data_IF_124604906866
#
_entry.id   IF_124604906866
#
_cell.length_a   1.000
_cell.length_b   1.000
_cell.length_c   1.000
_cell.angle_alpha   90.00
_cell.angle_beta   90.00
_cell.angle_gamma   90.00
#
_symmetry.space_group_name_H-M   'P 1'
#
loop_
_entity.id
_entity.type
_entity.pdbx_description
1 polymer ?
#
# COMPACT_ATOMS: atom_id res chain seq x y z
N UNK A 1 -23.43 9.33 11.72
CA UNK A 1 -22.99 8.53 12.70
C UNK A 1 -21.73 7.77 12.99
N UNK A 2 -20.66 8.28 13.99
CA UNK A 2 -19.56 7.88 14.19
C UNK A 2 -19.19 5.74 14.13
N UNK A 3 -18.84 5.66 12.96
CA UNK A 3 -18.78 4.30 12.68
C UNK A 3 -17.26 4.04 13.43
N UNK A 4 -16.99 4.50 14.65
CA UNK A 4 -15.98 3.54 15.47
C UNK A 4 -16.46 2.10 14.96
N UNK A 5 -15.47 1.34 14.81
CA UNK A 5 -15.02 0.53 14.71
C UNK A 5 -15.95 -0.26 16.29
N UNK A 6 -16.85 -1.95 16.03
CA UNK A 6 -17.24 -1.95 17.38
C UNK A 6 -16.59 -3.05 17.41
N UNK A 7 -16.12 -2.43 19.12
CA UNK A 7 -15.09 -3.40 19.65
C UNK A 7 -15.32 -4.94 20.24
N UNK A 8 -16.05 -5.58 19.44
CA UNK A 8 -16.84 -6.97 19.98
C UNK A 8 -16.88 -7.93 19.72
N UNK A 9 -16.25 -8.63 18.44
CA UNK A 9 -16.12 -9.88 18.60
C UNK A 9 -15.00 -10.66 18.62
N UNK A 10 -13.66 -9.91 19.75
CA UNK A 10 -12.61 -10.87 19.75
C UNK A 10 -12.04 -11.24 21.02
N UNK A 11 -12.44 -12.35 20.81
CA UNK A 11 -11.88 -13.27 22.38
C UNK A 11 -10.05 -13.61 22.94
N UNK A 12 -10.44 -13.27 23.86
CA UNK A 12 -9.59 -13.34 24.51
C UNK A 12 -7.84 -13.41 24.46
N UNK A 13 -7.44 -13.25 25.22
CA UNK A 13 -6.01 -12.66 25.68
C UNK A 13 -4.68 -12.25 24.64
N UNK A 14 -5.13 -12.24 23.88
CA UNK A 14 -4.15 -11.18 22.19
C UNK A 14 -5.09 -10.81 21.32
N UNK A 15 -6.33 -10.65 21.42
CA UNK A 15 -7.77 -9.82 20.86
C UNK A 15 -7.00 -10.27 18.87
N UNK A 16 -6.76 -11.19 18.44
CA UNK A 16 -7.16 -11.61 17.20
C UNK A 16 -8.38 -12.21 16.40
N UNK A 17 -8.63 -12.15 15.33
CA UNK A 17 -10.18 -12.79 14.61
C UNK A 17 -10.10 -14.43 15.37
N UNK A 18 -11.23 -14.60 15.49
CA UNK A 18 -11.48 -16.43 15.68
C UNK A 18 -11.26 -17.05 14.41
N UNK A 19 -10.22 -17.37 14.32
CA UNK A 19 -10.40 -18.04 12.51
C UNK A 19 -11.21 -19.37 13.03
N UNK A 20 -12.35 -19.85 11.84
CA UNK A 20 -13.01 -20.57 11.82
C UNK A 20 -12.63 -21.33 10.68
N UNK A 21 -12.70 -22.34 11.29
CA UNK A 21 -12.59 -23.28 10.51
C UNK A 21 -12.75 -23.60 9.01
N UNK A 22 -12.69 -23.83 8.01
CA UNK A 22 -13.23 -23.25 6.40
C UNK A 22 -14.41 -24.88 6.29
N UNK A 23 -15.40 -24.38 5.68
CA UNK A 23 -16.62 -25.57 5.53
C UNK A 23 -15.74 -26.22 3.98
N UNK A 24 -15.35 -27.62 3.63
CA UNK A 24 -15.23 -28.30 2.87
C UNK A 24 -16.21 -29.03 2.27
N UNK A 25 -16.44 -28.80 1.07
CA UNK A 25 -17.07 -29.74 0.29
C UNK A 25 -16.16 -30.57 -0.31
N UNK A 26 -16.75 -31.72 -0.72
CA UNK A 26 -15.98 -32.83 -1.33
C UNK A 26 -16.41 -33.77 -2.16
N UNK A 27 -16.02 -33.93 -3.46
CA UNK A 27 -16.68 -35.01 -4.54
C UNK A 27 -15.23 -35.76 -4.77
N UNK A 28 -16.01 -37.29 -4.67
CA UNK A 28 -15.41 -38.30 -5.08
C UNK A 28 -13.75 -38.26 -4.31
N UNK A 29 -14.24 -37.80 -2.78
CA UNK A 29 -13.13 -37.69 -2.08
C UNK A 29 -11.99 -36.70 -2.31
N UNK A 30 -12.08 -35.72 -3.57
CA UNK A 30 -11.51 -34.48 -3.99
C UNK A 30 -12.38 -33.33 -3.30
N UNK A 31 -11.68 -32.18 -2.57
CA UNK A 31 -12.02 -31.01 -2.23
C UNK A 31 -12.40 -30.27 -3.54
N UNK A 32 -13.30 -29.79 -3.43
CA UNK A 32 -14.25 -28.81 -4.62
C UNK A 32 -14.63 -28.08 -4.34
N UNK A 33 -14.78 -27.48 -3.00
CA UNK A 33 -14.79 -25.82 -2.37
C UNK A 33 -14.69 -26.23 -0.95
N UNK A 34 -13.80 -24.92 -0.81
CA UNK A 34 -13.74 -24.40 0.80
C UNK A 34 -14.00 -22.94 0.74
N UNK A 35 -14.56 -22.80 2.12
CA UNK A 35 -15.48 -21.39 2.00
C UNK A 35 -14.72 -20.92 3.47
N UNK A 36 -14.36 -19.69 3.87
CA UNK A 36 -14.47 -19.33 5.32
C UNK A 36 -15.40 -17.86 5.09
N UNK A 37 -16.57 -17.77 6.83
CA UNK A 37 -17.09 -16.16 6.13
C UNK A 37 -16.01 -15.13 6.19
N UNK A 38 -16.39 -14.04 5.78
CA UNK A 38 -15.49 -12.71 6.03
C UNK A 38 -15.37 -12.47 7.29
N UNK A 39 -13.85 -12.39 7.51
CA UNK A 39 -13.58 -11.35 9.09
C UNK A 39 -14.40 -10.13 9.26
N UNK A 40 -14.39 -9.21 8.26
CA UNK A 40 -15.73 -8.27 8.39
C UNK A 40 -16.94 -7.76 7.64
N UNK A 41 -17.56 -7.31 8.12
CA UNK A 41 -19.50 -7.62 7.34
C UNK A 41 -18.87 -6.69 6.07
N UNK A 42 -19.53 -6.90 4.92
CA UNK A 42 -19.44 -6.61 4.00
C UNK A 42 -20.15 -5.03 3.80
N UNK A 43 -19.83 -4.19 3.30
CA UNK A 43 -20.31 -2.97 2.94
C UNK A 43 -21.79 -2.67 2.29
N UNK A 44 -22.52 -1.98 2.87
CA UNK A 44 -23.39 -1.48 2.24
C UNK A 44 -23.66 -0.22 1.05
N UNK A 45 -23.02 1.11 1.45
CA UNK A 45 -22.84 2.02 1.37
C UNK A 45 -21.33 2.84 1.55
N UNK A 46 -21.31 3.99 0.91
CA UNK A 46 -20.10 4.86 0.63
C UNK A 46 -19.14 4.10 -0.12
N UNK A 47 -17.86 4.80 -0.25
CA UNK A 47 -16.86 4.42 -1.29
C UNK A 47 -15.45 5.01 -0.41
N UNK A 48 -14.48 4.61 -1.17
CA UNK A 48 -13.04 4.94 -1.30
C UNK A 48 -12.40 6.18 -0.60
N UNK A 49 -13.56 7.18 -1.91
CA UNK A 49 -13.44 8.81 -1.30
C UNK A 49 -14.06 9.10 -0.24
N UNK A 50 -14.56 8.81 0.52
CA UNK A 50 -15.17 9.13 1.70
C UNK A 50 -13.82 8.68 3.03
N UNK A 51 -13.01 7.99 2.75
CA UNK A 51 -11.81 7.72 3.81
C UNK A 51 -11.17 8.79 4.47
N UNK A 52 -10.67 9.90 3.67
CA UNK A 52 -10.20 10.86 4.31
C UNK A 52 -10.93 11.90 4.89
N UNK A 53 -12.17 11.44 4.46
CA UNK A 53 -12.80 12.95 5.02
C UNK A 53 -13.85 12.30 6.50
N UNK A 54 -13.67 10.83 6.46
CA UNK A 54 -14.28 9.81 7.78
C UNK A 54 -13.14 10.55 8.83
N UNK A 55 -11.86 10.24 8.32
CA UNK A 55 -10.65 10.64 9.48
C UNK A 55 -10.37 11.79 9.51
N UNK A 56 -10.78 12.81 9.31
CA UNK A 56 -11.14 14.12 9.59
C UNK A 56 -12.12 14.67 10.91
N UNK A 57 -13.06 13.63 10.26
CA UNK A 57 -14.56 13.66 11.04
C UNK A 57 -13.85 13.16 12.53
N UNK A 58 -13.12 12.22 12.40
CA UNK A 58 -12.57 11.29 13.79
C UNK A 58 -11.28 11.68 14.41
N UNK A 59 -10.68 12.81 13.74
CA UNK A 59 -9.36 13.07 14.53
C UNK A 59 -8.59 14.03 13.07
N UNK A 60 -9.06 15.30 13.30
CA UNK A 60 -8.39 16.00 12.03
C UNK A 60 -6.69 16.44 12.29
N UNK A 61 -6.49 16.36 13.61
CA UNK A 61 -4.58 16.54 14.34
C UNK A 61 -4.25 15.00 13.80
N UNK A 62 -4.65 13.54 13.89
CA UNK A 62 -3.96 12.54 13.52
C UNK A 62 -3.12 12.51 12.32
N UNK A 63 -1.31 12.18 12.50
CA UNK A 63 -0.87 11.77 10.84
C UNK A 63 -1.33 10.95 10.26
N UNK A 64 -1.97 10.97 8.77
CA UNK A 64 -2.32 10.14 8.33
C UNK A 64 -1.21 10.07 7.33
N UNK A 65 -0.36 10.27 7.08
CA UNK A 65 0.91 10.06 5.87
C UNK A 65 2.14 10.79 6.47
N UNK A 66 3.10 10.76 5.64
CA UNK A 66 4.49 11.53 6.04
C UNK A 66 4.77 11.62 4.45
N UNK A 67 5.31 13.11 4.39
CA UNK A 67 5.68 13.08 2.79
C UNK A 67 7.54 13.38 2.98
N UNK A 68 8.23 12.93 1.91
CA UNK A 68 9.86 13.18 2.13
C UNK A 68 10.26 14.26 1.53
N UNK A 69 11.00 15.49 1.65
CA UNK A 69 11.31 16.34 0.89
C UNK A 69 12.12 15.65 0.29
N UNK A 70 12.66 17.48 -0.80
CA UNK A 70 14.05 16.70 -1.81
C UNK A 70 15.45 16.83 -0.58
N UNK A 71 15.42 17.42 0.38
CA UNK A 71 16.46 17.22 1.75
C UNK A 71 16.47 15.67 2.21
N UNK A 72 15.66 15.22 1.96
CA UNK A 72 15.47 13.93 2.85
C UNK A 72 14.89 13.62 3.74
N UNK A 73 14.49 15.25 4.47
CA UNK A 73 13.41 14.62 5.60
C UNK A 73 11.85 14.57 5.46
N UNK A 74 11.23 13.84 6.65
CA UNK A 74 10.02 13.13 6.63
C UNK A 74 9.76 14.62 6.95
N UNK A 75 8.44 14.77 6.50
CA UNK A 75 7.64 15.95 7.14
C UNK A 75 6.17 15.15 7.49
N UNK A 76 5.18 14.86 8.52
CA UNK A 76 3.97 14.71 8.52
C UNK A 76 2.63 15.63 8.09
N UNK A 77 1.50 14.93 7.81
CA UNK A 77 0.75 15.12 6.93
C UNK A 77 -0.80 15.14 8.22
N UNK A 78 -1.63 15.40 8.46
CA UNK A 78 -2.36 15.30 8.93
C UNK A 78 -3.51 14.98 8.18
N UNK A 79 -4.54 14.48 8.87
CA UNK A 79 -5.92 13.87 8.70
C UNK A 79 -6.39 15.10 7.70
N UNK A 80 -6.71 16.58 8.26
CA UNK A 80 -7.29 17.64 7.72
C UNK A 80 -6.19 18.03 6.35
N UNK A 81 -4.89 17.97 6.70
CA UNK A 81 -3.99 18.41 5.61
C UNK A 81 -4.08 17.31 4.70
N UNK A 82 -4.18 16.50 4.86
CA UNK A 82 -4.31 15.50 3.42
C UNK A 82 -6.12 15.22 2.90
N UNK A 83 -6.67 15.29 3.83
CA UNK A 83 -8.27 15.56 3.12
C UNK A 83 -8.44 16.59 2.08
N UNK A 84 -7.96 17.97 2.82
CA UNK A 84 -7.73 19.08 2.13
C UNK A 84 -7.00 19.19 0.64
N UNK A 85 -6.18 18.67 0.53
CA UNK A 85 -5.27 18.11 -0.66
C UNK A 85 -5.86 17.42 -1.62
N UNK A 86 -6.74 16.02 -1.13
CA UNK A 86 -7.82 15.73 -2.07
C UNK A 86 -8.74 16.16 -2.58
N UNK A 87 -9.23 17.12 -1.67
CA UNK A 87 -10.17 17.95 -2.05
C UNK A 87 -9.74 19.24 -3.00
N UNK A 88 -8.71 19.99 -3.01
CA UNK A 88 -8.29 20.76 -3.56
C UNK A 88 -8.00 20.25 -4.63
N UNK A 89 -7.48 19.14 -5.25
CA UNK A 89 -7.15 18.22 -6.44
C UNK A 89 -8.16 17.85 -6.98
N UNK A 90 -8.97 16.92 -6.17
CA UNK A 90 -10.91 17.00 -6.84
C UNK A 90 -11.15 17.98 -7.52
N UNK A 91 -11.34 19.02 -7.26
CA UNK A 91 -11.50 20.09 -7.53
C UNK A 91 -11.38 20.66 -8.51
N UNK A 92 -9.79 20.61 -8.77
CA UNK A 92 -8.84 20.70 -10.05
C UNK A 92 -8.98 19.57 -11.13
N UNK A 93 -9.26 18.27 -11.18
CA UNK A 93 -9.64 17.66 -11.90
C UNK A 93 -11.03 17.74 -12.58
N UNK A 94 -12.18 18.45 -11.53
CA UNK A 94 -13.54 18.73 -12.19
C UNK A 94 -13.17 19.90 -12.96
N UNK A 95 -12.58 21.19 -12.72
CA UNK A 95 -12.29 22.48 -13.28
C UNK A 95 -11.68 21.81 -14.34
N UNK A 96 -10.54 21.11 -14.72
CA UNK A 96 -10.58 20.59 -16.24
C UNK A 96 -11.44 19.87 -16.80
N UNK A 97 -12.75 19.69 -16.63
CA UNK A 97 -13.45 19.03 -17.23
C UNK A 97 -13.62 17.89 -17.25
N UNK A 98 -13.45 17.12 -16.56
CA UNK A 98 -13.10 15.26 -15.76
C UNK A 98 -14.92 15.51 -15.74
N UNK A 99 -15.39 14.05 -16.58
CA UNK A 99 -16.83 13.63 -16.02
C UNK A 99 -16.54 12.42 -15.06
N UNK A 100 -17.82 11.91 -13.96
CA UNK A 100 -18.38 10.72 -13.27
C UNK A 100 -18.05 9.90 -14.73
N UNK A 101 -17.18 9.07 -14.13
CA UNK A 101 -16.84 7.62 -15.10
C UNK A 101 -15.89 7.80 -15.88
N UNK A 102 -15.26 8.94 -15.97
CA UNK A 102 -13.90 9.19 -16.55
C UNK A 102 -12.74 8.41 -16.18
N UNK A 103 -11.74 8.08 -16.69
CA UNK A 103 -10.31 7.29 -16.77
C UNK A 103 -9.38 8.06 -16.49
N UNK A 104 -8.29 7.72 -15.28
CA UNK A 104 -7.23 8.82 -15.41
C UNK A 104 -5.89 7.80 -14.84
N UNK A 105 -5.50 7.55 -15.98
CA UNK A 105 -4.31 6.75 -15.81
C UNK A 105 -3.15 7.84 -14.90
N UNK A 106 -2.50 6.83 -14.49
CA UNK A 106 -1.36 7.33 -13.41
C UNK A 106 0.09 6.32 -13.55
N UNK A 107 1.25 6.67 -14.07
CA UNK A 107 2.31 6.24 -14.24
C UNK A 107 3.73 7.14 -13.66
N UNK A 108 3.59 6.27 -12.74
CA UNK A 108 4.32 6.73 -11.56
C UNK A 108 5.13 5.77 -10.34
N UNK A 109 6.23 6.09 -10.23
CA UNK A 109 6.99 4.92 -8.79
C UNK A 109 5.90 4.98 -7.79
N UNK A 110 6.28 4.56 -6.75
CA UNK A 110 5.33 4.74 -4.97
C UNK A 110 5.76 6.32 -4.76
N UNK A 111 4.75 7.44 -5.08
CA UNK A 111 5.22 8.38 -4.56
C UNK A 111 4.14 8.75 -3.38
N UNK A 112 4.40 10.11 -3.07
CA UNK A 112 3.02 10.70 -1.69
C UNK A 112 1.77 11.15 -2.50
N UNK A 113 2.45 11.74 -4.03
CA UNK A 113 1.54 12.19 -5.14
C UNK A 113 0.39 11.30 -5.62
N UNK A 114 0.72 10.07 -5.50
CA UNK A 114 0.13 8.43 -6.05
C UNK A 114 -1.22 8.47 -5.38
N UNK A 115 -0.82 8.61 -3.28
CA UNK A 115 -1.96 8.26 -2.89
C UNK A 115 -3.36 9.61 -2.93
N UNK A 116 -2.52 10.90 -3.22
CA UNK A 116 -3.19 12.08 -2.80
C UNK A 116 -4.22 12.04 -4.58
N UNK A 117 -3.64 11.35 -5.69
CA UNK A 117 -4.52 11.47 -6.90
C UNK A 117 -5.47 10.23 -7.11
N UNK A 118 -5.12 9.34 -5.93
CA UNK A 118 -6.01 7.97 -6.10
C UNK A 118 -7.54 8.42 -5.20
N UNK A 119 -7.04 8.97 -4.19
CA UNK A 119 -8.19 9.60 -3.74
C UNK A 119 -8.64 11.08 -3.86
N UNK A 120 -8.57 11.54 -4.83
CA UNK A 120 -8.77 12.91 -5.64
C UNK A 120 -9.99 12.42 -6.45
N UNK A 121 -9.14 11.58 -7.55
CA UNK A 121 -9.62 11.15 -8.68
C UNK A 121 -11.48 10.67 -7.89
N UNK A 122 -11.08 9.56 -7.06
CA UNK A 122 -12.31 9.04 -6.45
C UNK A 122 -13.39 9.65 -5.74
N UNK A 123 -13.10 10.70 -5.08
CA UNK A 123 -14.16 12.17 -4.74
C UNK A 123 -14.20 13.05 -6.12
N UNK A 124 -13.41 13.16 -6.95
CA UNK A 124 -13.98 13.78 -8.47
C UNK A 124 -15.38 12.83 -8.66
N UNK A 125 -15.44 11.71 -8.27
CA UNK A 125 -16.27 10.36 -9.41
C UNK A 125 -15.32 9.54 -10.48
N UNK A 126 -13.88 9.54 -10.17
CA UNK A 126 -13.26 9.11 -12.08
C UNK A 126 -13.12 7.73 -11.19
N UNK A 127 -12.23 6.83 -12.53
CA UNK A 127 -11.58 5.69 -12.42
C UNK A 127 -10.31 5.50 -12.63
N UNK A 128 -9.43 5.29 -11.63
CA UNK A 128 -8.30 5.62 -11.59
C UNK A 128 -7.42 4.25 -12.97
N UNK A 129 -6.31 4.51 -13.32
CA UNK A 129 -5.92 3.00 -14.65
C UNK A 129 -4.00 3.44 -13.96
N UNK A 130 -4.27 2.41 -13.34
CA UNK A 130 -2.49 2.36 -12.75
C UNK A 130 -2.28 1.78 -14.12
N UNK A 131 -0.64 2.32 -14.30
CA UNK A 131 0.17 1.95 -15.28
C UNK A 131 1.70 2.14 -14.90
N UNK A 132 2.55 1.08 -14.73
CA UNK A 132 4.10 0.60 -14.41
C UNK A 132 4.57 1.78 -14.82
N UNK A 133 5.78 2.45 -14.45
CA UNK A 133 6.72 3.42 -14.27
C UNK A 133 7.61 2.75 -15.39
N UNK A 134 7.67 1.55 -15.60
CA UNK A 134 8.88 0.72 -16.44
C UNK A 134 8.06 0.36 -17.69
N UNK A 135 6.59 0.58 -17.57
CA UNK A 135 5.82 0.43 -19.32
C UNK A 135 6.22 0.58 -19.93
N UNK A 136 6.75 -0.30 -21.16
CA UNK A 136 7.38 -0.05 -22.63
C UNK A 136 6.27 1.38 -23.31
N UNK A 137 6.31 2.23 -24.23
CA UNK A 137 5.58 3.41 -24.80
C UNK A 137 3.99 2.38 -25.23
N UNK A 138 4.96 1.32 -26.10
CA UNK A 138 3.84 0.18 -26.58
C UNK A 138 2.36 -0.21 -25.84
N UNK A 139 3.13 -0.64 -24.48
CA UNK A 139 2.36 -1.01 -23.37
C UNK A 139 1.85 0.43 -22.63
N UNK A 140 2.26 1.46 -22.32
CA UNK A 140 1.17 2.20 -21.85
C UNK A 140 0.14 2.46 -22.80
N UNK A 141 0.71 3.10 -24.00
CA UNK A 141 -0.40 3.42 -25.17
C UNK A 141 -1.68 2.32 -25.28
N UNK A 142 -1.31 1.27 -25.20
CA UNK A 142 -2.31 0.24 -25.29
C UNK A 142 -3.33 -0.22 -24.08
N UNK A 143 -2.77 0.34 -23.16
CA UNK A 143 -3.45 0.81 -21.42
C UNK A 143 -4.20 2.22 -21.67
N UNK A 144 -3.58 2.44 -22.01
CA UNK A 144 -4.59 4.21 -22.23
C UNK A 144 -5.64 3.89 -23.11
N UNK A 145 -5.68 3.40 -24.87
CA UNK A 145 -6.49 3.17 -25.58
C UNK A 145 -7.45 2.25 -25.05
N UNK A 146 -7.25 1.10 -24.39
CA UNK A 146 -7.88 0.22 -24.53
C UNK A 146 -9.14 0.40 -23.01
N UNK A 147 -8.93 1.22 -21.60
CA UNK A 147 -9.40 2.02 -21.20
C UNK A 147 -10.12 3.13 -21.28
N UNK A 148 -9.82 3.71 -22.54
CA UNK A 148 -10.49 4.87 -22.97
C UNK A 148 -9.84 6.14 -22.16
N UNK A 149 -8.70 6.38 -21.62
CA UNK A 149 -8.17 7.40 -20.53
C UNK A 149 -8.08 8.48 -21.21
N UNK A 150 -8.70 9.69 -20.47
CA UNK A 150 -9.06 10.73 -20.53
C UNK A 150 -7.80 11.75 -20.67
N UNK A 151 -7.27 11.34 -19.53
CA UNK A 151 -5.82 12.11 -18.85
C UNK A 151 -5.18 10.93 -18.27
N UNK A 152 -3.98 11.56 -18.45
CA UNK A 152 -2.50 10.92 -17.98
C UNK A 152 -1.94 11.35 -17.09
N UNK A 153 -1.33 10.90 -15.52
CA UNK A 153 -0.39 11.80 -15.38
C UNK A 153 0.77 10.82 -15.19
N UNK A 154 2.29 11.33 -15.25
CA UNK A 154 3.15 10.78 -15.42
C UNK A 154 4.31 11.67 -13.93
N UNK A 155 4.38 10.74 -13.27
CA UNK A 155 5.73 11.05 -12.68
C UNK A 155 6.85 12.14 -13.10
N UNK A 156 7.65 11.29 -14.38
CA UNK A 156 8.33 12.44 -14.76
C UNK A 156 8.31 13.11 -16.60
N UNK A 157 8.75 14.24 -16.58
CA UNK A 157 8.65 14.87 -18.15
C UNK A 157 9.26 13.76 -19.13
N UNK A 158 10.26 12.94 -18.98
CA UNK A 158 10.51 12.18 -19.86
C UNK A 158 10.04 11.14 -20.39
N UNK A 159 9.08 10.42 -19.39
CA UNK A 159 7.63 9.27 -19.81
C UNK A 159 6.67 10.09 -20.54
N UNK A 160 6.14 11.71 -20.21
CA UNK A 160 5.34 12.09 -21.10
C UNK A 160 5.99 12.13 -22.33
N UNK A 161 7.24 12.51 -22.29
CA UNK A 161 7.46 12.92 -23.97
C UNK A 161 7.72 11.85 -24.40
N UNK A 162 8.53 10.64 -23.94
CA UNK A 162 8.34 9.34 -24.67
C UNK A 162 6.68 8.95 -25.18
N UNK A 163 5.59 9.73 -25.03
CA UNK A 163 4.34 9.04 -25.08
C UNK A 163 3.80 10.08 -26.24
N UNK A 164 4.82 11.37 -26.64
CA UNK A 164 4.38 12.23 -27.21
C UNK A 164 4.17 11.32 -28.56
N UNK A 165 4.65 10.63 -29.71
CA UNK A 165 4.61 10.48 -30.94
C UNK A 165 3.17 9.35 -31.12
N UNK A 166 2.81 9.22 -29.74
CA UNK A 166 2.06 8.51 -29.74
C UNK A 166 0.45 8.76 -29.59
N UNK A 167 0.49 9.87 -29.17
CA UNK A 167 -0.63 11.29 -29.00
C UNK A 167 -1.81 11.00 -30.12
N UNK A 168 -1.55 10.98 -31.27
CA UNK A 168 -2.39 10.76 -32.32
C UNK A 168 -3.33 9.22 -32.49
N UNK A 169 -2.89 8.23 -31.69
CA UNK A 169 -3.45 7.50 -31.61
C UNK A 169 -4.41 6.89 -30.25
N UNK A 170 -4.14 8.22 -29.55
CA UNK A 170 -4.77 8.21 -28.36
C UNK A 170 -5.98 9.89 -28.43
N UNK A 171 -7.27 9.38 -29.13
CA UNK A 171 -8.44 10.54 -29.56
C UNK A 171 -8.83 10.91 -28.14
N UNK A 172 -9.09 10.16 -27.37
CA UNK A 172 -9.53 10.22 -25.99
C UNK A 172 -9.13 10.80 -25.16
N UNK A 173 -7.56 10.79 -25.28
CA UNK A 173 -6.43 11.32 -23.92
C UNK A 173 -6.33 13.02 -24.15
N UNK A 174 -7.27 13.70 -23.19
CA UNK A 174 -7.12 14.85 -23.33
C UNK A 174 -6.22 16.09 -22.55
N UNK A 175 -5.93 15.44 -21.59
CA UNK A 175 -4.71 15.93 -20.48
C UNK A 175 -3.67 15.07 -20.39
N UNK A 176 -2.43 15.44 -20.32
CA UNK A 176 -1.34 14.98 -19.90
C UNK A 176 -1.15 16.18 -18.77
N UNK A 177 -0.53 15.55 -17.21
CA UNK A 177 -0.17 16.18 -16.34
C UNK A 177 1.27 15.48 -15.63
N UNK A 178 2.52 15.86 -15.01
CA UNK A 178 3.93 15.52 -15.15
C UNK A 178 3.78 16.58 -13.43
N UNK A 179 4.13 15.29 -12.76
CA UNK A 179 4.19 15.15 -11.08
C UNK A 179 5.44 16.47 -11.00
N UNK A 180 6.56 15.99 -11.32
CA UNK A 180 8.00 16.87 -11.32
C UNK A 180 7.98 18.10 -11.86
N UNK A 181 7.10 18.64 -12.59
CA UNK A 181 6.64 19.92 -13.08
C UNK A 181 5.88 20.64 -12.24
N UNK A 182 5.27 20.10 -10.96
CA UNK A 182 4.55 20.50 -10.62
C UNK A 182 2.62 20.70 -10.28
N UNK A 183 2.20 19.72 -11.64
CA UNK A 183 1.06 19.65 -12.39
C UNK A 183 -0.08 19.19 -11.72
N UNK A 184 0.31 18.36 -10.01
CA UNK A 184 -0.89 18.31 -8.95
C UNK A 184 -0.87 19.37 -8.12
N UNK A 185 -0.04 20.90 -8.39
CA UNK A 185 -0.66 21.63 -6.91
C UNK A 185 -1.26 22.43 -8.17
N UNK A 186 -0.77 22.56 -9.60
CA UNK A 186 -1.55 23.86 -10.26
C UNK A 186 -2.97 23.09 -10.80
N UNK A 187 -3.30 21.54 -10.24
CA UNK A 187 -4.67 21.36 -10.01
C UNK A 187 -4.97 21.94 -9.32
N UNK A 188 -4.68 21.21 -7.89
CA UNK A 188 -5.07 21.91 -7.23
C UNK A 188 -5.60 23.44 -7.22
N UNK A 189 -5.06 24.20 -7.66
CA UNK A 189 -4.92 26.20 -7.78
C UNK A 189 -5.83 26.27 -8.77
N UNK A 190 -6.47 24.96 -9.95
CA UNK A 190 -7.31 25.73 -11.28
C UNK A 190 -8.63 24.93 -10.62
N UNK A 191 -8.75 24.41 -9.60
CA UNK A 191 -10.00 24.10 -8.82
C UNK A 191 -10.63 24.95 -7.61
N UNK A 192 -10.03 25.92 -7.25
CA UNK A 192 -10.04 27.05 -6.25
C UNK A 192 -11.71 27.83 -6.26
N UNK A 193 -11.64 28.25 -7.62
CA UNK A 193 -13.57 28.81 -8.10
C UNK A 193 -14.32 27.57 -8.03
N UNK A 194 -14.20 26.46 -7.79
CA UNK A 194 -15.53 25.40 -7.50
C UNK A 194 -15.45 25.60 -5.99
N UNK A 195 -16.67 25.28 -5.34
CA UNK A 195 -17.17 24.99 -4.02
C UNK A 195 -17.06 23.50 -3.58
N UNK A 196 -16.89 23.26 -2.47
CA UNK A 196 -16.38 21.76 -1.88
C UNK A 196 -17.59 20.96 -2.64
N UNK A 197 -18.97 21.21 -1.93
CA UNK A 197 -20.05 20.81 -2.60
C UNK A 197 -20.34 19.94 -4.12
N UNK A 198 -19.22 20.60 -4.97
CA UNK A 198 -19.16 19.82 -6.49
C UNK A 198 -18.49 18.68 -6.32
N UNK A 199 -17.95 18.45 -5.11
CA UNK A 199 -17.22 17.09 -5.27
C UNK A 199 -17.83 16.41 -3.90
N UNK A 200 -18.56 16.81 -3.19
CA UNK A 200 -19.77 15.97 -2.18
C UNK A 200 -20.67 15.15 -2.69
N UNK A 201 -21.19 16.05 -3.96
CA UNK A 201 -22.34 15.64 -4.85
C UNK A 201 -21.92 14.72 -5.34
N UNK A 202 -20.66 14.34 -6.30
CA UNK A 202 -19.83 13.42 -7.19
C UNK A 202 -19.51 12.50 -6.09
N UNK A 203 -19.01 12.35 -4.89
CA UNK A 203 -19.17 11.40 -3.63
C UNK A 203 -20.05 10.92 -3.81
N UNK A 204 -21.05 11.66 -3.12
CA UNK A 204 -22.30 11.11 -2.61
C UNK A 204 -22.87 10.47 -3.78
N UNK A 205 -22.81 10.10 -5.01
CA UNK A 205 -22.99 9.20 -6.05
C UNK A 205 -22.72 7.05 -6.23
N UNK A 206 -21.50 7.47 -4.92
CA UNK A 206 -20.84 6.22 -5.32
C UNK A 206 -20.88 5.31 -4.16
N UNK A 207 -21.41 4.19 -4.77
CA UNK A 207 -21.12 3.50 -3.56
C UNK A 207 -20.43 2.07 -4.00
N UNK A 208 -20.61 1.06 -3.09
CA UNK A 208 -19.49 -0.22 -3.10
C UNK A 208 -19.63 -0.98 -4.65
N UNK A 209 -20.76 -0.72 -5.11
CA UNK A 209 -20.64 -1.34 -6.43
C UNK A 209 -20.14 -0.24 -7.67
N UNK A 210 -20.01 0.51 -7.47
CA UNK A 210 -18.84 1.75 -8.46
C UNK A 210 -17.44 1.39 -8.72
N UNK A 211 -17.20 1.61 -10.01
CA UNK A 211 -16.03 1.16 -10.39
C UNK A 211 -15.42 2.14 -9.89
N UNK A 212 -13.63 1.82 -9.21
CA UNK A 212 -12.59 2.25 -8.68
C UNK A 212 -11.66 2.48 -9.56
N UNK A 213 -11.62 1.05 -9.92
CA UNK A 213 -9.77 1.41 -10.90
C UNK A 213 -10.45 0.27 -12.30
N UNK A 214 -9.15 0.12 -13.18
CA UNK A 214 -9.03 -0.49 -13.83
C UNK A 214 -7.75 -1.25 -14.21
N UNK A 215 -7.32 -2.15 -13.35
CA UNK A 215 -6.29 -2.53 -12.96
C UNK A 215 -5.51 -4.24 -14.36
N UNK A 216 -4.68 -3.11 -14.56
CA UNK A 216 -4.12 -4.43 -16.66
C UNK A 216 -3.18 -5.35 -15.94
N UNK A 217 -3.41 -6.52 -16.13
CA UNK A 217 -2.69 -7.84 -16.11
C UNK A 217 -2.08 -8.20 -17.26
N UNK A 218 -0.75 -8.88 -17.12
CA UNK A 218 -0.28 -9.59 -18.15
C UNK A 218 -1.11 -11.08 -18.42
N UNK A 219 -2.06 -10.88 -19.07
CA UNK A 219 -3.07 -12.08 -19.52
C UNK A 219 -2.05 -13.59 -19.97
N UNK A 220 -2.23 -14.54 -20.02
CA UNK A 220 -1.59 -15.81 -21.01
C UNK A 220 -1.73 -15.43 -22.42
N UNK A 221 -1.54 -14.72 -22.86
CA UNK A 221 -2.63 -14.67 -24.18
C UNK A 221 -2.29 -13.01 -24.80
N UNK A 222 -1.07 -12.74 -24.36
CA UNK A 222 -0.75 -11.84 -25.03
C UNK A 222 -0.59 -10.31 -24.43
N UNK A 223 -1.88 -9.73 -24.97
CA UNK A 223 -1.69 -8.22 -24.31
C UNK A 223 -2.32 -8.19 -22.78
N UNK A 224 -2.21 -6.91 -22.68
CA UNK A 224 -2.44 -7.00 -20.92
C UNK A 224 -4.18 -6.40 -21.43
N UNK A 225 -4.77 -7.50 -20.02
CA UNK A 225 -6.31 -7.09 -19.94
C UNK A 225 -6.65 -6.20 -18.77
N UNK A 226 -7.62 -5.21 -18.71
CA UNK A 226 -8.24 -4.59 -17.71
C UNK A 226 -9.41 -5.03 -16.56
N UNK A 227 -8.64 -5.26 -15.18
CA UNK A 227 -9.56 -6.04 -14.20
C UNK A 227 -10.37 -4.52 -13.69
N UNK A 228 -11.41 -4.95 -13.72
CA UNK A 228 -12.49 -3.79 -13.32
C UNK A 228 -12.64 -4.45 -12.17
N UNK A 229 -12.25 -3.02 -10.88
CA UNK A 229 -12.33 -3.41 -9.61
C UNK A 229 -13.30 -2.37 -8.61
N UNK A 230 -14.05 -2.87 -8.26
CA UNK A 230 -15.27 -1.41 -7.47
C UNK A 230 -14.49 -1.32 -6.14
N UNK A 231 -15.43 -0.10 -5.44
CA UNK A 231 -14.75 0.37 -4.13
C UNK A 231 -14.94 -1.06 -3.11
N UNK A 232 -16.33 -1.32 -3.33
CA UNK A 232 -16.18 -2.89 -2.45
C UNK A 232 -15.32 -3.72 -2.19
N UNK A 233 -14.98 -4.15 -3.56
CA UNK A 233 -13.41 -5.25 -4.07
C UNK A 233 -12.56 -4.54 -3.32
N UNK A 234 -12.30 -3.41 -3.24
CA UNK A 234 -10.92 -3.05 -2.13
C UNK A 234 -11.91 -3.05 -0.45
N UNK A 235 -12.61 -2.76 -0.21
CA UNK A 235 -13.36 -3.19 1.06
C UNK A 235 -13.17 -4.15 1.89
N UNK A 236 -13.90 -5.37 1.04
CA UNK A 236 -13.75 -6.33 1.05
C UNK A 236 -12.01 -7.14 1.83
N UNK A 237 -11.66 -7.05 0.55
CA UNK A 237 -9.67 -7.47 0.80
C UNK A 237 -9.38 -6.12 2.11
N UNK A 238 -9.26 -5.19 2.25
CA UNK A 238 -9.19 -4.41 3.09
C UNK A 238 -9.41 -4.39 4.90
N UNK A 239 -10.71 -4.86 4.32
CA UNK A 239 -11.50 -5.00 5.76
C UNK A 239 -10.74 -6.18 6.41
N UNK A 240 -11.09 -7.19 5.79
CA UNK A 240 -10.48 -8.35 6.17
C UNK A 240 -8.67 -8.43 6.63
N UNK A 241 -7.83 -7.71 5.63
CA UNK A 241 -6.60 -7.78 6.34
C UNK A 241 -6.45 -6.81 7.39
N UNK A 242 -7.21 -5.83 7.69
CA UNK A 242 -7.22 -5.26 8.40
C UNK A 242 -7.29 -6.31 9.94
N UNK A 243 -8.81 -6.41 10.18
CA UNK A 243 -8.98 -7.34 11.01
C UNK A 243 -8.01 -8.43 11.12
N UNK A 244 -7.56 -8.99 10.31
CA UNK A 244 -6.34 -10.15 10.73
C UNK A 244 -4.80 -10.07 10.44
N UNK A 245 -4.78 -8.12 10.58
CA UNK A 245 -3.00 -7.89 11.31
C UNK A 245 -3.49 -7.00 12.53
N UNK A 246 -5.21 -6.67 12.84
CA UNK A 246 -4.87 -5.90 13.90
C UNK A 246 -4.36 -6.35 15.37
N UNK A 247 -4.38 -7.14 15.34
CA UNK A 247 -3.48 -7.76 16.60
C UNK A 247 -1.91 -7.21 16.89
N UNK A 248 -1.46 -7.29 15.19
CA UNK A 248 0.13 -6.77 14.89
C UNK A 248 0.19 -5.37 15.15
N UNK A 249 -1.12 -4.77 14.93
CA UNK A 249 -0.48 -3.13 14.86
C UNK A 249 -1.09 -2.41 16.30
N UNK A 250 -1.79 -3.40 17.23
CA UNK A 250 -2.25 -2.70 18.56
C UNK A 250 -1.18 -3.66 19.75
N UNK A 251 -0.93 -4.66 19.70
CA UNK A 251 -0.02 -5.50 20.55
C UNK A 251 0.99 -4.47 21.47
N UNK A 252 2.05 -3.86 20.51
CA UNK A 252 2.97 -4.06 20.99
C UNK A 252 4.17 -2.48 20.64
N UNK A 253 2.94 -1.41 20.51
CA UNK A 253 3.57 0.18 20.51
C UNK A 253 2.78 1.04 21.31
N UNK A 254 3.37 1.69 22.29
CA UNK A 254 3.25 3.27 22.27
C UNK A 254 3.32 4.49 21.35
N UNK A 255 3.64 4.04 20.18
CA UNK A 255 3.97 4.61 19.39
C UNK A 255 2.74 4.76 18.16
N UNK A 256 2.75 5.35 17.95
CA UNK A 256 1.45 5.12 16.14
C UNK A 256 1.89 4.46 15.38
N UNK A 257 0.77 3.60 14.75
CA UNK A 257 1.04 2.46 13.75
C UNK A 257 1.57 3.59 12.57
N UNK A 258 2.53 2.40 11.91
CA UNK A 258 3.06 3.29 10.59
C UNK A 258 3.84 2.41 9.78
N UNK A 259 3.29 2.28 8.37
CA UNK A 259 3.85 1.53 7.34
C UNK A 259 4.94 2.83 6.45
N UNK A 260 5.78 2.51 5.52
CA UNK A 260 6.69 2.94 4.90
C UNK A 260 6.40 1.73 3.33
N UNK A 261 5.57 2.48 2.24
CA UNK A 261 5.11 1.53 1.57
C UNK A 261 6.60 2.27 0.70
N UNK A 262 6.94 0.90 -0.36
CA UNK A 262 7.61 0.72 -1.23
C UNK A 262 7.75 -0.50 -2.49
N UNK A 263 6.40 -1.12 -2.01
CA UNK A 263 5.76 -1.88 -2.93
C UNK A 263 5.05 -0.98 -3.81
N UNK A 264 4.60 -1.54 -5.16
CA UNK A 264 4.76 -0.88 -6.75
C UNK A 264 3.16 -0.42 -6.58
N UNK A 265 3.03 1.16 -6.52
CA UNK A 265 1.47 1.41 -6.33
C UNK A 265 0.31 0.92 -7.97
N UNK A 266 1.45 1.00 -8.80
CA UNK A 266 1.31 0.28 -10.18
C UNK A 266 0.22 -0.90 -10.02
N UNK A 267 0.67 -1.58 -8.75
CA UNK A 267 -0.14 -3.36 -8.76
C UNK A 267 -1.06 -3.13 -7.38
N UNK A 268 -2.13 -3.58 -7.74
CA UNK A 268 -3.16 -3.95 -6.75
C UNK A 268 -3.06 -3.59 -5.38
N UNK A 269 -1.70 -4.81 -4.89
CA UNK A 269 -1.11 -5.15 -3.61
C UNK A 269 -0.41 -4.06 -2.67
N UNK A 270 -0.04 -3.13 -3.79
CA UNK A 270 0.99 -2.09 -3.22
C UNK A 270 -0.54 -0.88 -3.18
N UNK A 271 -1.67 -0.46 -3.90
CA UNK A 271 -2.65 0.02 -3.41
C UNK A 271 -3.52 -0.35 -2.37
N UNK A 272 -3.55 -1.48 -2.50
CA UNK A 272 -4.20 -2.09 -1.05
C UNK A 272 -3.89 -1.81 -0.03
N UNK A 273 -2.08 -1.46 0.04
CA UNK A 273 -1.40 -1.04 1.60
C UNK A 273 -1.84 -0.03 1.73
N UNK A 274 -1.56 1.04 0.77
CA UNK A 274 -2.09 2.47 1.24
C UNK A 274 -3.21 2.65 1.16
N UNK A 275 -4.24 2.09 0.77
CA UNK A 275 -5.71 2.13 1.62
C UNK A 275 -5.76 1.86 2.88
N UNK A 276 -5.80 0.53 3.06
CA UNK A 276 -5.91 -0.23 4.16
C UNK A 276 -4.85 1.24 5.19
N UNK A 277 -3.62 1.66 5.05
CA UNK A 277 -2.93 2.43 6.05
C UNK A 277 -4.38 3.56 6.60
N UNK A 278 -4.85 4.69 4.94
CA UNK A 278 -5.54 5.41 5.20
C UNK A 278 -6.80 4.92 5.99
N UNK A 279 -7.66 3.53 5.63
CA UNK A 279 -8.68 3.00 6.51
C UNK A 279 -8.44 2.96 7.75
N UNK A 280 -7.23 2.13 8.22
CA UNK A 280 -6.89 1.37 9.30
C UNK A 280 -6.31 3.30 10.42
N UNK A 281 -6.24 4.29 10.02
CA UNK A 281 -5.63 5.34 10.17
C UNK A 281 -4.20 5.24 11.01
N UNK A 282 -3.14 4.33 9.98
CA UNK A 282 -1.70 4.02 10.38
C UNK A 282 -1.16 4.70 9.45
N UNK A 283 -0.41 6.00 9.96
CA UNK A 283 0.95 6.60 9.21
C UNK A 283 1.70 5.76 7.86
N UNK A 284 1.11 6.68 6.94
CA UNK A 284 2.07 6.36 5.61
C UNK A 284 3.09 6.88 5.03
N UNK A 285 3.84 6.25 4.85
CA UNK A 285 5.23 7.20 3.80
C UNK A 285 5.29 6.27 2.87
N UNK A 286 5.92 6.93 1.88
CA UNK A 286 6.05 5.96 0.92
C UNK A 286 7.69 6.39 -0.09
N UNK A 287 8.26 5.27 -0.40
CA UNK A 287 9.47 5.16 -0.95
C UNK A 287 9.55 4.61 -2.53
N UNK A 288 10.20 5.63 -3.70
CA UNK A 288 9.67 4.92 -4.73
C UNK A 288 10.78 4.02 -5.16
N UNK A 289 11.98 3.64 -4.38
CA UNK A 289 12.69 2.55 -4.64
C UNK A 289 12.48 1.35 -3.92
N UNK A 290 12.57 -0.16 -4.64
CA UNK A 290 12.92 -1.32 -4.00
C UNK A 290 14.53 -1.54 -4.03
N UNK A 291 15.72 -0.58 -4.57
CA UNK A 291 16.81 -1.07 -4.62
C UNK A 291 17.54 -0.49 -3.19
N UNK A 292 18.15 -1.79 -2.60
CA UNK A 292 18.52 -1.87 -1.28
C UNK A 292 19.22 -0.79 -1.14
N UNK A 293 19.98 0.53 -1.55
CA UNK A 293 20.75 1.54 -1.58
C UNK A 293 20.06 2.56 -0.81
N UNK A 294 18.98 2.66 -1.97
CA UNK A 294 18.14 3.64 -2.07
C UNK A 294 16.87 3.68 -0.41
N UNK A 295 16.67 2.21 -0.14
CA UNK A 295 15.61 2.07 0.72
C UNK A 295 15.78 1.48 1.95
N UNK A 296 16.97 1.39 2.14
CA UNK A 296 17.72 0.70 3.37
C UNK A 296 17.90 2.01 4.27
N UNK A 297 18.22 3.44 3.63
CA UNK A 297 17.88 4.72 4.37
C UNK A 297 16.76 5.81 4.65
N UNK A 298 16.24 5.08 3.78
CA UNK A 298 14.18 5.46 3.90
C UNK A 298 13.61 4.55 5.40
N UNK A 299 14.33 3.40 5.58
CA UNK A 299 13.19 2.89 6.15
C UNK A 299 14.35 3.19 7.35
N UNK A 300 15.60 3.14 7.34
CA UNK A 300 16.41 4.05 8.65
C UNK A 300 15.62 5.21 9.36
N UNK A 301 15.95 6.32 8.19
CA UNK A 301 14.67 7.42 8.85
C UNK A 301 13.51 7.73 8.88
N UNK A 302 12.64 6.38 8.33
CA UNK A 302 11.36 6.70 8.45
C UNK A 302 10.96 6.08 9.72
N UNK A 303 11.69 4.76 10.03
CA UNK A 303 11.41 3.86 11.24
C UNK A 303 9.63 2.99 11.16
N UNK A 304 9.06 2.69 10.43
CA UNK A 304 8.19 2.12 10.01
C UNK A 304 7.98 0.64 11.06
N UNK A 305 7.14 0.75 12.25
CA UNK A 305 6.57 -0.03 13.07
C UNK A 305 6.10 -1.90 12.67
N UNK A 306 5.78 -1.53 11.04
CA UNK A 306 4.94 -2.28 10.61
C UNK A 306 5.67 -2.76 9.06
N UNK A 307 6.68 -3.71 8.51
CA UNK A 307 6.88 -3.47 7.19
C UNK A 307 6.44 -4.74 6.51
N UNK A 308 5.65 -4.58 5.31
CA UNK A 308 4.82 -5.27 4.45
C UNK A 308 5.59 -5.44 3.33
N UNK A 309 6.15 -6.44 2.95
CA UNK A 309 7.12 -6.57 2.02
C UNK A 309 6.92 -8.07 0.76
N UNK A 310 7.23 -8.34 0.20
CA UNK A 310 7.37 -9.42 -0.77
C UNK A 310 8.99 -10.31 -0.78
N UNK A 311 8.40 -11.65 -0.17
CA UNK A 311 9.78 -12.31 -0.50
C UNK A 311 11.30 -11.92 -0.84
N UNK A 312 10.97 -11.77 -1.94
CA UNK A 312 11.77 -10.87 -2.98
C UNK A 312 12.73 -10.06 -2.64
N UNK A 313 12.42 -9.18 -1.70
CA UNK A 313 12.95 -7.73 -0.83
C UNK A 313 13.56 -8.60 0.55
N UNK A 314 12.67 -9.17 0.94
CA UNK A 314 13.73 -9.79 2.16
C UNK A 314 15.21 -10.89 1.71
N UNK A 315 14.72 -11.58 0.38
CA UNK A 315 16.23 -11.96 0.17
C UNK A 315 16.86 -10.80 -0.67
N UNK A 316 16.69 -9.49 -0.87
CA UNK A 316 17.72 -8.77 -1.43
C UNK A 316 18.48 -8.08 -0.20
N UNK A 317 17.51 -7.98 0.88
CA UNK A 317 18.56 -7.13 2.31
C UNK A 317 19.33 -8.49 3.20
N UNK A 318 18.87 -10.50 2.89
CA UNK A 318 19.78 -10.80 3.16
C UNK A 318 20.76 -10.95 2.79
N UNK A 319 21.07 -11.04 0.92
CA UNK A 319 21.84 -11.16 0.53
C UNK A 319 22.93 -9.51 0.19
N UNK A 320 22.47 -8.55 0.64
CA UNK A 320 22.91 -7.55 0.45
C UNK A 320 23.97 -7.29 2.32
N UNK A 321 23.71 -8.10 3.32
CA UNK A 321 23.90 -8.34 4.33
C UNK A 321 25.22 -9.42 4.54
N UNK A 322 24.98 -10.45 4.13
CA UNK A 322 25.86 -11.46 3.51
C UNK A 322 26.67 -10.70 2.86
N UNK A 323 26.92 -10.16 1.85
CA UNK A 323 27.68 -9.77 1.14
C UNK A 323 28.90 -8.77 1.85
N UNK A 324 28.09 -7.60 2.87
CA UNK A 324 29.46 -7.04 3.56
C UNK A 324 30.00 -7.90 4.75
N UNK A 325 28.91 -8.78 5.08
CA UNK A 325 30.18 -9.68 6.08
C UNK A 325 30.93 -10.60 5.35
N UNK A 326 30.99 -10.76 4.78
CA UNK A 326 32.00 -11.50 3.61
C UNK A 326 33.07 -10.34 2.94
N UNK A 327 32.90 -8.49 2.74
CA UNK A 327 33.80 -8.13 2.30
C UNK A 327 34.67 -7.61 3.64
N UNK A 328 34.25 -7.87 5.08
CA UNK A 328 34.47 -7.65 6.33
C UNK A 328 35.10 -8.64 6.82
N UNK A 329 35.26 -9.89 5.88
CA UNK A 329 36.24 -11.41 6.89
C UNK A 329 35.36 -12.25 7.71
N UNK A 330 33.69 -11.97 7.83
CA UNK A 330 33.34 -12.25 8.95
C UNK A 330 31.60 -13.35 8.24
N UNK A 331 32.00 -13.58 7.12
CA UNK A 331 30.88 -14.75 6.75
C UNK A 331 30.40 -15.86 6.70
N UNK A 332 31.44 -16.31 8.18
CA UNK A 332 31.29 -17.48 8.67
C UNK A 332 30.73 -17.63 10.09
N UNK A 333 30.90 -16.46 10.63
CA UNK A 333 29.92 -15.92 11.74
C UNK A 333 28.93 -15.69 11.03
N UNK A 334 28.19 -14.73 9.89
CA UNK A 334 27.06 -14.58 9.50
C UNK A 334 26.34 -15.52 9.23
N UNK A 335 26.58 -16.82 8.53
CA UNK A 335 26.08 -17.92 8.01
C UNK A 335 26.16 -18.80 9.69
N UNK A 336 26.56 -18.80 10.54
CA UNK A 336 26.42 -19.56 11.77
C UNK A 336 25.07 -19.02 12.62
N UNK A 337 25.18 -17.44 12.09
CA UNK A 337 24.20 -16.62 13.09
C UNK A 337 22.76 -17.11 12.05
N UNK A 338 23.01 -16.87 10.74
CA UNK A 338 21.54 -17.80 9.75
C UNK A 338 21.45 -19.09 10.77
N UNK A 339 22.27 -19.90 10.66
CA UNK A 339 21.78 -21.12 11.22
C UNK A 339 20.72 -21.57 12.51
N UNK A 340 21.39 -20.32 13.19
CA UNK A 340 20.33 -20.38 14.48
C UNK A 340 19.19 -19.64 14.82
N UNK A 341 19.15 -18.38 13.62
CA UNK A 341 18.10 -18.00 13.32
C UNK A 341 16.65 -18.95 12.63
N UNK A 342 17.23 -19.64 11.56
CA UNK A 342 16.63 -20.85 11.13
C UNK A 342 16.04 -21.76 12.12
N UNK A 343 16.60 -22.25 12.90
CA UNK A 343 16.01 -23.20 13.90
C UNK A 343 15.54 -22.74 14.97
N UNK A 344 15.53 -21.57 15.52
CA UNK A 344 14.43 -20.91 16.60
C UNK A 344 13.73 -20.74 15.90
N UNK A 345 13.29 -19.93 14.55
CA UNK A 345 11.56 -19.58 14.13
C UNK A 345 11.34 -21.05 13.50
N UNK A 346 11.97 -22.30 13.59
CA UNK A 346 11.13 -23.53 13.30
C UNK A 346 10.79 -24.05 14.77
N UNK A 347 11.31 -24.11 15.80
CA UNK A 347 11.48 -24.38 17.24
C UNK A 347 10.36 -23.41 17.60
N UNK A 348 10.25 -22.30 16.93
CA UNK A 348 8.83 -21.33 17.62
C UNK A 348 7.70 -21.48 17.02
N UNK A 349 8.05 -21.92 15.51
CA UNK A 349 6.69 -22.29 14.85
C UNK A 349 5.96 -23.87 15.46
N UNK A 350 6.96 -24.79 15.55
CA UNK A 350 6.25 -26.06 15.99
C UNK A 350 5.77 -25.68 17.49
N UNK A 351 5.96 -24.79 18.13
CA UNK A 351 5.56 -24.48 19.76
C UNK A 351 4.22 -24.06 19.54
N UNK A 352 4.11 -22.74 18.43
CA UNK A 352 2.60 -22.24 18.04
C UNK A 352 1.68 -23.31 17.04
N UNK A 353 2.51 -24.03 16.79
CA UNK A 353 1.44 -25.08 16.09
C UNK A 353 1.10 -26.50 16.93
N UNK A 354 1.83 -26.54 17.88
CA UNK A 354 1.48 -27.76 19.13
C UNK A 354 2.21 -28.75 19.01
N UNK A 355 3.45 -28.88 17.73
CA UNK A 355 4.12 -29.82 17.46
C UNK A 355 5.43 -29.83 18.01
N UNK A 356 5.73 -28.91 18.79
CA UNK A 356 6.96 -29.24 19.30
C UNK A 356 6.86 -28.21 20.99
N UNK A 357 8.17 -28.16 21.73
CA UNK A 357 8.27 -27.98 22.85
C UNK A 357 8.73 -26.14 23.14
N UNK A 358 8.96 -25.62 22.02
CA UNK A 358 9.76 -24.36 21.44
C UNK A 358 11.05 -24.62 21.38
N UNK A 359 12.28 -23.70 21.51
CA UNK A 359 13.32 -23.16 21.80
C UNK A 359 14.08 -23.53 22.96
N UNK A 360 14.94 -24.31 23.19
CA UNK A 360 15.40 -25.22 24.46
C UNK A 360 16.26 -23.60 25.14
N UNK A 361 16.92 -23.62 25.91
CA UNK A 361 17.65 -22.72 26.62
C UNK A 361 18.76 -22.43 25.23
N UNK A 362 19.43 -23.44 25.42
CA UNK A 362 20.78 -23.29 24.67
C UNK A 362 20.69 -22.69 23.50
N UNK A 363 19.53 -22.74 22.80
CA UNK A 363 19.27 -22.19 21.89
C UNK A 363 18.57 -20.89 21.62
N UNK A 364 17.98 -20.48 22.51
CA UNK A 364 17.57 -19.27 23.01
C UNK A 364 19.00 -18.51 23.58
N UNK A 365 20.06 -18.85 24.28
CA UNK A 365 21.49 -18.28 24.70
C UNK A 365 21.91 -18.07 23.06
N UNK A 366 22.26 -18.85 22.56
CA UNK A 366 22.65 -18.68 21.21
C UNK A 366 22.36 -17.87 20.35
N UNK A 367 21.49 -17.68 20.25
CA UNK A 367 20.09 -16.35 19.84
C UNK A 367 20.52 -15.15 20.30
N UNK A 368 20.72 -14.84 21.62
CA UNK A 368 21.25 -13.97 22.12
C UNK A 368 22.36 -13.35 22.20
N UNK A 369 23.48 -14.30 21.52
CA UNK A 369 25.00 -14.01 21.63
C UNK A 369 25.16 -13.47 20.41
N UNK A 370 24.23 -14.06 19.02
CA UNK A 370 24.34 -13.34 17.65
C UNK A 370 23.62 -11.97 17.53
N UNK A 371 22.80 -11.89 18.26
CA UNK A 371 21.77 -10.72 18.82
C UNK A 371 22.64 -9.37 18.01
N UNK A 372 23.34 -8.70 18.96
CA UNK A 372 24.15 -7.69 19.01
C UNK A 372 25.48 -7.87 17.95
N UNK A 373 25.83 -8.81 17.34
CA UNK A 373 26.71 -8.91 16.50
C UNK A 373 25.96 -9.24 14.84
N UNK A 374 25.01 -9.87 14.75
CA UNK A 374 24.27 -9.53 13.11
C UNK A 374 22.60 -9.32 13.43
N UNK A 375 22.07 -9.71 14.43
CA UNK A 375 20.32 -9.58 14.01
C UNK A 375 20.08 -8.01 14.27
N UNK A 376 20.47 -7.38 15.48
CA UNK A 376 20.25 -6.34 15.38
C UNK A 376 20.87 -4.98 14.72
N UNK A 377 21.94 -5.78 14.15
CA UNK A 377 22.69 -4.64 12.69
C UNK A 377 21.79 -4.77 11.68
N UNK A 378 20.89 -5.85 11.57
CA UNK A 378 20.32 -6.06 10.19
C UNK A 378 18.66 -5.03 10.62
N UNK A 379 18.38 -5.40 11.59
CA UNK A 379 17.30 -4.75 12.44
C UNK A 379 17.24 -3.38 12.08
N UNK A 380 18.64 -2.18 12.52
CA UNK A 380 19.22 -1.42 12.46
C UNK A 380 18.48 -0.52 10.98
N UNK A 381 19.24 -1.33 10.35
CA UNK A 381 19.34 -1.28 8.89
C UNK A 381 17.84 -1.03 8.57
N UNK A 382 17.29 -1.80 8.70
CA UNK A 382 15.70 -1.83 8.41
C UNK A 382 14.87 -0.66 9.42
N UNK A 383 15.25 0.17 10.02
CA UNK A 383 14.88 0.63 10.66
C UNK A 383 14.22 0.69 11.93
N UNK A 384 13.93 -0.96 11.78
CA UNK A 384 13.08 -1.57 13.32
C UNK A 384 13.48 -1.38 14.85
N UNK A 385 12.68 -0.91 15.23
CA UNK A 385 13.57 -0.84 17.09
C UNK A 385 13.32 -2.25 17.82
N UNK A 386 14.25 -2.19 18.73
CA UNK A 386 13.98 -3.80 19.63
C UNK A 386 12.95 -4.60 19.65
N UNK A 387 11.87 -4.01 19.23
CA UNK A 387 10.82 -4.95 19.37
C UNK A 387 10.28 -5.94 18.21
N UNK A 388 11.34 -6.00 17.33
CA UNK A 388 10.79 -6.81 16.00
C UNK A 388 10.96 -7.94 15.85
N UNK A 389 9.82 -8.69 16.12
CA UNK A 389 10.33 -10.47 16.16
C UNK A 389 10.12 -10.61 14.43
N UNK A 390 11.81 -11.23 14.27
CA UNK A 390 12.07 -12.16 12.88
C UNK A 390 11.88 -13.47 13.20
#
# INVERSE_FOLDING_TARGET
VSTAYPSSAYGDVYGGPVLVAPEVRRLDGAVREASVPPLAPPWTHGSLADLPFDNVSADPGAVALSRKDADGRWSDVTAAQFADQVLAVAKGLIAEGLMPGDRVAVMARTIYEWTVLDFAAWAAGLVTVPVYPTSSVFQARWILQDSGAVALVTETAGQAAALGPERERLPDLRHVWVVEKGHVDRLAEAGTHLSDQEVEVRRGMLGPGTLATLVYTSGTTGRPKGCALTHGNFFAEVDNAIELLYPVFRARTSEEASVLLFLPMSHVFGRMVAIACVRARVRLGHAPSIKAEELLPDLASFRPTCLIAIPYMLEKVFNSARAKAEAGGRVTSFDRAVAVAQRYGEAMEARQTGTGPGPSRALKAARAFYDPLVYRRIRNAMGAVSYTHL
#
